data_IF_160379750311
#
_entry.id   IF_160379750311
#
_cell.length_a   1.000
_cell.length_b   1.000
_cell.length_c   1.000
_cell.angle_alpha   90.00
_cell.angle_beta   90.00
_cell.angle_gamma   90.00
#
_symmetry.space_group_name_H-M   'P 1'
#
loop_
_entity.id
_entity.type
_entity.pdbx_description
1 polymer ?
#
# COMPACT_ATOMS: atom_id res chain seq x y z
N UNK A 1 -16.25 -5.53 -14.68
CA UNK A 1 -16.25 -3.72 -14.30
C UNK A 1 -14.86 -3.34 -14.90
N UNK A 2 -15.12 -1.92 -16.14
CA UNK A 2 -14.20 -1.55 -16.75
C UNK A 2 -14.14 -0.01 -16.48
N UNK A 3 -13.72 0.78 -15.74
CA UNK A 3 -13.90 2.23 -15.25
C UNK A 3 -12.75 2.29 -14.48
N UNK A 4 -12.55 3.88 -14.30
CA UNK A 4 -11.92 4.08 -13.52
C UNK A 4 -11.54 4.03 -11.99
N UNK A 5 -10.85 3.28 -11.13
CA UNK A 5 -11.14 3.03 -9.47
C UNK A 5 -11.37 4.94 -8.66
N UNK A 6 -11.28 5.88 -9.19
CA UNK A 6 -11.72 6.45 -8.31
C UNK A 6 -12.76 7.41 -8.63
N UNK A 7 -13.30 7.36 -9.72
CA UNK A 7 -14.58 7.60 -10.24
C UNK A 7 -15.22 6.67 -9.92
N UNK A 8 -15.02 5.04 -10.06
CA UNK A 8 -15.72 3.93 -9.35
C UNK A 8 -16.07 4.08 -8.11
N UNK A 9 -15.44 4.16 -6.83
CA UNK A 9 -15.50 5.04 -5.46
C UNK A 9 -16.49 6.16 -5.81
N UNK A 10 -16.20 7.25 -5.80
CA UNK A 10 -16.77 8.41 -5.96
C UNK A 10 -18.38 8.03 -6.01
N UNK A 11 -19.04 7.37 -6.75
CA UNK A 11 -20.42 7.17 -7.56
C UNK A 11 -20.68 5.80 -6.63
N UNK A 12 -20.14 4.57 -6.29
CA UNK A 12 -21.03 3.97 -5.81
C UNK A 12 -20.87 3.87 -4.02
N UNK A 13 -22.31 3.62 -3.59
CA UNK A 13 -22.26 3.91 -2.12
C UNK A 13 -21.80 2.57 -1.70
N UNK A 14 -21.39 1.27 -2.12
CA UNK A 14 -20.82 0.18 -1.61
C UNK A 14 -20.12 0.33 -1.06
N UNK A 15 -20.15 -0.34 0.51
CA UNK A 15 -18.45 -0.62 1.30
C UNK A 15 -18.58 -2.00 1.38
N UNK A 16 -17.14 -1.63 1.14
CA UNK A 16 -16.53 -2.95 1.72
C UNK A 16 -15.31 -3.41 2.89
N UNK A 17 -15.20 -4.38 3.07
CA UNK A 17 -15.04 -5.35 4.50
C UNK A 17 -12.81 -4.36 4.27
N UNK A 18 -11.94 -5.26 2.55
CA UNK A 18 -11.12 -5.18 2.13
C UNK A 18 -11.21 -4.10 0.73
N UNK A 19 -10.13 -3.29 0.51
CA UNK A 19 -10.11 -2.68 -0.36
C UNK A 19 -8.29 -2.84 -1.18
N UNK A 20 -8.08 -3.26 -1.87
CA UNK A 20 -6.63 -3.71 -1.92
C UNK A 20 -6.38 -2.98 -3.94
N UNK A 21 -5.09 -1.76 -3.55
CA UNK A 21 -5.01 -0.96 -4.62
C UNK A 21 -3.53 -1.70 -5.14
N UNK A 22 -3.17 -2.45 -6.03
CA UNK A 22 -2.46 -2.99 -7.29
C UNK A 22 -2.21 -2.15 -8.52
N UNK A 23 -2.32 -1.12 -8.46
CA UNK A 23 -2.09 -0.42 -9.91
C UNK A 23 -0.72 -0.91 -10.50
N UNK A 24 -0.56 -0.80 -12.18
CA UNK A 24 0.49 -0.85 -12.94
C UNK A 24 1.64 -0.23 -12.32
N UNK A 25 2.82 -0.39 -11.99
CA UNK A 25 4.05 0.71 -12.46
C UNK A 25 4.06 1.11 -13.60
N UNK A 26 4.83 2.34 -13.25
CA UNK A 26 5.49 3.15 -12.29
C UNK A 26 4.35 4.22 -11.80
N UNK A 27 4.77 4.67 -10.29
CA UNK A 27 4.14 5.43 -9.56
C UNK A 27 3.63 6.85 -10.53
N UNK A 28 4.29 7.42 -11.18
CA UNK A 28 4.06 8.48 -12.41
C UNK A 28 3.48 8.35 -13.13
N UNK A 29 2.79 7.19 -13.77
CA UNK A 29 1.95 6.99 -14.47
C UNK A 29 0.54 7.46 -14.50
N UNK A 30 0.05 8.04 -15.53
CA UNK A 30 -1.28 8.44 -15.76
C UNK A 30 -2.18 7.73 -15.60
N UNK A 31 -3.08 8.24 -14.91
CA UNK A 31 -4.50 7.03 -14.24
C UNK A 31 -4.14 6.48 -12.89
N UNK A 32 -2.69 6.11 -12.49
CA UNK A 32 -2.08 4.87 -11.49
C UNK A 32 -1.63 6.21 -10.18
N UNK A 33 -1.14 7.25 -10.96
CA UNK A 33 -0.46 8.26 -10.22
C UNK A 33 -1.52 9.25 -8.72
N UNK A 34 -2.63 9.38 -9.15
CA UNK A 34 -3.97 9.87 -8.06
C UNK A 34 -4.57 8.51 -7.54
N UNK A 35 -4.33 7.81 -7.17
CA UNK A 35 -4.70 6.63 -6.33
C UNK A 35 -3.71 6.44 -5.42
N UNK A 36 -2.22 7.19 -5.19
CA UNK A 36 -1.28 7.61 -4.35
C UNK A 36 -1.66 8.66 -2.91
N UNK A 37 -2.51 9.71 -3.04
CA UNK A 37 -3.33 11.14 -3.11
C UNK A 37 -3.99 10.40 -1.10
N UNK A 38 -3.49 11.72 -0.49
CA UNK A 38 -4.41 11.60 0.75
C UNK A 38 -6.09 12.09 0.54
N UNK A 39 -5.86 12.47 -0.52
CA UNK A 39 -7.58 12.82 -1.04
C UNK A 39 -8.20 11.37 -1.76
N UNK A 40 -7.15 10.65 -2.45
CA UNK A 40 -7.85 9.22 -2.47
C UNK A 40 -8.27 7.72 -1.32
N UNK A 41 -6.61 8.28 -0.35
CA UNK A 41 -6.81 7.36 0.88
C UNK A 41 -8.48 7.84 1.79
N UNK A 42 -8.75 9.28 1.61
CA UNK A 42 -10.06 9.74 2.26
C UNK A 42 -10.96 9.01 1.57
N UNK A 43 -11.14 8.93 0.04
CA UNK A 43 -12.28 8.77 -0.26
C UNK A 43 -12.69 6.82 0.17
N UNK A 44 -11.48 6.07 -0.42
CA UNK A 44 -11.37 5.08 0.31
C UNK A 44 -11.76 4.76 1.42
N UNK A 45 -10.74 5.40 2.35
CA UNK A 45 -11.97 4.99 4.07
C UNK A 45 -13.08 5.69 4.11
N UNK A 46 -13.84 6.02 3.22
CA UNK A 46 -15.01 6.19 3.61
C UNK A 46 -16.25 5.02 2.79
N UNK A 47 -15.51 4.52 1.82
CA UNK A 47 -16.22 3.31 1.06
C UNK A 47 -15.48 1.70 2.13
N UNK A 48 -15.29 2.03 3.25
CA UNK A 48 -14.63 0.78 4.12
C UNK A 48 -15.79 1.07 5.06
N UNK A 49 -16.51 -0.62 5.32
CA UNK A 49 -16.74 -1.16 6.42
C UNK A 49 -16.23 -0.38 7.72
N UNK A 50 -16.68 -0.42 8.98
CA UNK A 50 -16.31 -0.58 10.34
C UNK A 50 -15.31 -1.68 10.71
N UNK A 51 -14.09 -1.48 10.63
CA UNK A 51 -12.79 -2.50 10.90
C UNK A 51 -12.18 -3.38 9.34
N UNK A 52 -12.80 -2.40 8.36
CA UNK A 52 -12.15 -2.53 7.49
C UNK A 52 -10.54 -2.10 7.00
N UNK A 53 -9.96 -2.91 5.85
CA UNK A 53 -8.83 -2.61 5.63
C UNK A 53 -8.23 -2.11 4.06
N UNK A 54 -8.03 -1.25 4.02
CA UNK A 54 -7.03 -0.84 3.18
C UNK A 54 -5.60 -1.81 2.70
N UNK A 55 -5.31 -1.93 1.66
CA UNK A 55 -4.36 -2.42 1.48
C UNK A 55 -3.55 -1.96 0.04
N UNK A 56 -2.13 -0.68 0.04
CA UNK A 56 -2.10 0.05 -1.10
C UNK A 56 -0.28 -0.86 -1.06
N UNK A 57 -0.42 -1.06 -2.62
CA UNK A 57 0.98 -1.58 -3.64
C UNK A 57 1.71 -0.06 -3.58
N UNK A 58 3.00 0.14 -2.93
CA UNK A 58 4.10 1.36 -3.82
C UNK A 58 5.16 0.35 -3.88
N UNK A 59 5.12 0.04 -5.57
CA UNK A 59 6.02 -0.90 -6.06
C UNK A 59 7.18 -0.18 -6.00
N UNK A 60 7.82 0.94 -6.13
CA UNK A 60 9.24 1.56 -5.95
C UNK A 60 8.91 2.48 -6.66
N UNK A 61 10.95 3.71 -6.55
CA UNK A 61 10.99 4.87 -6.96
C UNK A 61 11.71 5.81 -6.13
N UNK A 62 11.47 6.72 -6.37
CA UNK A 62 12.11 7.54 -5.39
C UNK A 62 12.45 7.93 -4.08
N UNK A 63 13.31 8.17 -3.11
CA UNK A 63 13.10 7.92 -1.94
C UNK A 63 11.88 8.93 -0.83
N UNK A 64 11.77 10.58 -1.96
CA UNK A 64 10.91 11.35 -1.69
C UNK A 64 9.52 10.90 -1.98
N UNK A 65 9.31 10.37 -3.08
CA UNK A 65 7.65 9.92 -3.09
C UNK A 65 7.78 9.16 -2.18
N UNK A 66 8.00 8.17 -2.14
CA UNK A 66 8.02 7.03 -0.99
C UNK A 66 7.56 7.51 0.72
N UNK A 67 8.02 8.26 0.65
CA UNK A 67 7.93 9.27 2.32
C UNK A 67 6.99 10.14 1.81
N UNK A 68 6.57 10.38 0.81
CA UNK A 68 5.33 11.14 0.44
C UNK A 68 4.26 10.27 0.67
N UNK A 69 3.87 9.44 -0.27
CA UNK A 69 3.16 8.33 -0.16
C UNK A 69 2.93 7.75 1.24
N UNK A 70 3.72 7.09 1.77
CA UNK A 70 3.94 6.67 3.09
C UNK A 70 3.10 7.86 4.13
N UNK A 71 3.20 9.06 4.05
CA UNK A 71 2.59 10.21 4.91
C UNK A 71 1.42 10.49 4.43
N UNK A 72 0.87 10.16 3.39
CA UNK A 72 -0.70 10.38 2.43
C UNK A 72 -1.51 9.35 3.56
N UNK A 73 -0.49 7.61 3.12
CA UNK A 73 -1.39 6.79 3.57
C UNK A 73 -1.43 6.89 5.43
N UNK A 74 -0.58 7.71 6.44
CA UNK A 74 -0.56 7.47 7.75
C UNK A 74 -1.38 9.07 8.40
N UNK A 75 -1.80 9.97 7.53
CA UNK A 75 -2.23 10.76 7.71
C UNK A 75 -3.73 10.75 7.64
N UNK A 76 -4.04 9.77 6.45
CA UNK A 76 -5.42 9.51 6.18
C UNK A 76 -6.32 8.33 7.26
N UNK A 77 -5.11 7.16 7.54
CA UNK A 77 -5.93 6.29 8.92
C UNK A 77 -5.11 6.09 10.49
N UNK A 78 -6.03 5.92 11.19
CA UNK A 78 -4.86 6.51 12.46
C UNK A 78 -4.19 4.59 12.52
N UNK A 79 -4.11 3.87 12.11
CA UNK A 79 -3.60 2.82 12.63
C UNK A 79 -3.26 2.03 10.86
N UNK A 80 -1.66 2.52 10.84
CA UNK A 80 -1.38 1.92 9.58
C UNK A 80 0.24 0.70 9.72
N UNK A 81 0.50 -0.29 9.08
CA UNK A 81 1.58 -1.18 9.19
C UNK A 81 2.12 -1.24 7.98
N UNK A 82 3.27 -1.74 7.87
CA UNK A 82 3.86 -1.83 6.64
C UNK A 82 4.85 -2.61 6.12
N UNK A 83 4.80 -3.57 5.46
CA UNK A 83 5.86 -4.53 4.89
C UNK A 83 6.33 -4.11 3.80
N UNK A 84 8.03 -4.77 3.81
CA UNK A 84 8.73 -4.58 2.38
C UNK A 84 8.47 -5.48 1.57
N UNK A 85 8.09 -5.71 0.22
CA UNK A 85 7.82 -6.80 -0.14
C UNK A 85 8.97 -8.05 0.32
N UNK A 86 8.53 -9.03 0.18
CA UNK A 86 9.56 -10.33 0.23
C UNK A 86 10.46 -10.24 -0.60
N UNK A 87 10.31 -10.11 -2.03
CA UNK A 87 11.34 -10.10 -2.90
C UNK A 87 11.92 -8.46 -2.98
N UNK A 88 12.33 -8.04 -2.30
CA UNK A 88 12.48 -6.62 -2.13
C UNK A 88 11.95 -5.30 -2.57
N UNK A 89 11.28 -5.90 -3.34
CA UNK A 89 10.52 -4.73 -4.81
C UNK A 89 9.83 -3.45 -4.11
N UNK A 90 9.51 -3.00 -3.54
CA UNK A 90 8.37 -2.02 -2.56
C UNK A 90 7.89 -2.25 -1.33
N UNK A 91 6.73 -1.55 -0.74
CA UNK A 91 6.07 -1.47 -0.06
C UNK A 91 4.74 -1.90 0.35
N UNK A 92 4.13 -2.55 1.15
CA UNK A 92 2.92 -2.78 0.76
C UNK A 92 2.35 -1.77 2.25
N UNK A 93 1.15 -1.31 2.41
CA UNK A 93 0.82 -0.53 3.30
C UNK A 93 -0.65 -1.37 3.78
N UNK A 94 -0.85 -1.58 4.82
CA UNK A 94 -2.13 -1.88 5.70
C UNK A 94 -2.60 -0.71 6.28
N UNK A 95 -3.85 -0.49 6.21
CA UNK A 95 -4.33 0.78 6.86
C UNK A 95 -6.04 0.60 7.19
N UNK A 96 -6.15 1.40 8.09
CA UNK A 96 -7.73 1.12 9.04
C UNK A 96 -7.65 1.95 10.26
N UNK A 97 -9.37 2.20 10.65
CA UNK A 97 -9.99 3.04 11.34
C UNK A 97 -9.71 2.11 12.50
N UNK A 98 -9.57 0.62 12.99
CA UNK A 98 -9.68 0.34 13.62
C UNK A 98 -8.25 -0.78 13.90
N UNK A 99 -8.11 -0.92 15.08
CA UNK A 99 -6.16 -1.44 15.40
C UNK A 99 -6.55 -2.63 14.33
N UNK A 100 -4.97 -2.88 13.58
CA UNK A 100 -4.68 -4.06 13.14
C UNK A 100 -4.09 -4.91 13.80
N UNK A 101 -4.80 -6.23 14.04
CA UNK A 101 -4.18 -7.35 15.26
C UNK A 101 -2.56 -7.77 14.80
N UNK A 102 -1.90 -7.76 15.74
CA UNK A 102 -0.99 -8.61 15.23
C UNK A 102 -1.10 -10.35 15.41
N UNK A 103 -0.83 -10.69 14.20
CA UNK A 103 -1.49 -12.27 14.28
C UNK A 103 -0.28 -13.31 13.99
N UNK A 104 -0.02 -14.48 14.47
CA UNK A 104 1.46 -15.04 14.40
C UNK A 104 0.84 -15.94 13.02
N UNK A 105 2.16 -15.98 12.03
CA UNK A 105 2.28 -16.82 11.13
C UNK A 105 1.44 -18.48 11.05
N UNK A 106 1.40 -19.13 12.10
CA UNK A 106 0.93 -20.45 12.56
C UNK A 106 -0.82 -20.09 12.47
N UNK A 107 -1.24 -19.00 13.02
CA UNK A 107 -2.60 -18.36 13.29
C UNK A 107 -2.79 -18.34 11.86
N UNK A 108 -1.90 -17.19 10.67
CA UNK A 108 -2.38 -16.75 9.08
C UNK A 108 -2.57 -18.08 8.47
N UNK A 109 -1.72 -18.92 8.77
CA UNK A 109 -2.12 -20.12 7.95
C UNK A 109 -3.29 -20.93 8.29
N UNK A 110 -3.17 -21.28 9.65
CA UNK A 110 -4.72 -22.08 9.98
C UNK A 110 -5.95 -21.22 9.74
N UNK A 111 -5.58 -20.35 9.16
CA UNK A 111 -7.36 -19.24 8.37
C UNK A 111 -7.68 -19.86 7.14
N UNK A 112 -6.15 -19.86 6.09
CA UNK A 112 -6.36 -20.01 5.31
C UNK A 112 -7.17 -21.58 4.74
N UNK A 113 -8.42 -21.46 3.60
CA UNK A 113 -8.71 -22.45 3.43
C UNK A 113 -8.04 -23.31 2.65
N UNK A 114 -7.80 -24.83 2.33
CA UNK A 114 -6.84 -25.55 1.69
C UNK A 114 -7.04 -25.21 0.46
N UNK A 115 -7.46 -24.67 -0.26
CA UNK A 115 -6.99 -24.36 -1.72
C UNK A 115 -6.33 -22.80 -1.49
N UNK A 116 -6.71 -21.77 -0.96
CA UNK A 116 -6.05 -20.60 -0.54
C UNK A 116 -4.54 -20.90 -0.34
N UNK A 117 -4.55 -21.46 0.77
CA UNK A 117 -2.82 -22.57 1.51
C UNK A 117 -2.05 -22.91 0.36
N UNK A 118 -2.64 -23.52 -0.79
CA UNK A 118 -2.35 -24.06 -1.97
C UNK A 118 -1.02 -22.96 -2.92
N UNK A 119 -2.16 -22.52 -3.14
CA UNK A 119 -2.07 -21.09 -4.09
C UNK A 119 -1.29 -19.89 -3.66
N UNK A 120 -1.40 -20.04 -2.33
CA UNK A 120 -0.03 -19.17 -1.75
C UNK A 120 1.30 -19.32 -1.91
N UNK A 121 1.38 -20.81 -2.02
CA UNK A 121 2.88 -21.14 -1.68
C UNK A 121 3.11 -22.24 -3.52
N UNK A 122 2.61 -21.46 -3.93
CA UNK A 122 2.11 -22.38 -5.42
C UNK A 122 3.73 -22.48 -6.24
N UNK A 123 3.77 -20.81 -5.81
CA UNK A 123 5.50 -20.48 -7.03
C UNK A 123 6.92 -21.04 -6.20
N UNK A 124 6.29 -21.46 -4.95
CA UNK A 124 7.58 -21.59 -3.81
C UNK A 124 7.36 -23.47 -3.48
N UNK A 125 8.43 -24.15 -4.39
CA UNK A 125 8.64 -25.70 -4.12
C UNK A 125 8.81 -25.83 -2.32
N UNK A 126 8.04 -26.37 -1.76
CA UNK A 126 8.31 -27.05 -0.71
C UNK A 126 8.31 -25.69 1.07
N UNK A 127 7.49 -25.27 0.34
CA UNK A 127 7.36 -24.04 1.35
C UNK A 127 5.97 -24.22 1.70
N UNK A 128 5.85 -24.52 3.28
CA UNK A 128 4.39 -24.09 3.77
C UNK A 128 3.89 -23.15 4.30
N UNK A 129 2.72 -22.63 4.22
CA UNK A 129 2.06 -21.22 4.27
C UNK A 129 2.37 -20.91 5.43
N UNK A 130 2.68 -21.33 6.59
CA UNK A 130 3.28 -20.38 8.08
C UNK A 130 4.80 -20.00 7.60
N UNK A 131 5.60 -20.57 6.80
CA UNK A 131 6.77 -20.17 6.70
C UNK A 131 6.43 -19.17 5.44
N UNK A 132 5.60 -18.74 4.84
CA UNK A 132 5.64 -18.07 4.13
C UNK A 132 4.99 -16.90 4.51
N UNK A 133 4.21 -16.77 5.68
CA UNK A 133 3.85 -16.41 6.38
C UNK A 133 5.16 -15.41 7.25
N UNK A 134 5.42 -16.24 7.97
CA UNK A 134 7.12 -15.56 9.00
C UNK A 134 7.52 -15.31 7.78
N UNK A 135 8.05 -15.53 6.78
CA UNK A 135 8.57 -14.36 5.63
C UNK A 135 8.20 -12.65 5.73
N UNK A 136 6.99 -13.21 5.02
CA UNK A 136 5.81 -11.44 5.36
C UNK A 136 6.36 -10.81 6.71
N UNK A 137 5.59 -11.10 7.63
CA UNK A 137 5.72 -10.59 8.90
C UNK A 137 7.38 -10.14 9.55
N UNK A 138 8.70 -10.70 8.99
CA UNK A 138 9.75 -10.37 9.17
C UNK A 138 9.82 -9.18 8.68
N UNK A 139 9.44 -8.91 7.20
CA UNK A 139 9.37 -7.31 6.43
C UNK A 139 8.72 -6.69 6.83
N UNK A 140 7.97 -6.40 8.09
CA UNK A 140 7.80 -5.23 8.82
C UNK A 140 8.34 -4.12 9.27
N UNK A 141 7.90 -3.28 9.08
CA UNK A 141 8.68 -1.86 9.47
C UNK A 141 7.80 -0.90 9.52
N UNK A 142 8.75 -0.37 10.80
CA UNK A 142 7.76 0.62 11.06
C UNK A 142 7.55 2.14 9.81
N UNK A 143 5.96 2.38 9.92
CA UNK A 143 5.78 3.78 9.23
C UNK A 143 6.31 4.86 9.25
N UNK A 144 6.78 5.24 11.03
CA UNK A 144 7.56 6.61 11.13
C UNK A 144 8.80 6.47 9.94
N UNK A 145 9.64 5.23 10.07
CA UNK A 145 10.98 4.76 9.76
C UNK A 145 10.54 5.47 8.44
N UNK A 146 9.40 4.88 7.20
CA UNK A 146 9.27 4.89 6.05
C UNK A 146 9.07 6.27 5.83
N UNK A 147 8.01 7.35 6.32
CA UNK A 147 8.11 8.46 6.33
C UNK A 147 9.37 9.26 6.35
N UNK A 148 10.13 8.95 7.46
CA UNK A 148 11.85 9.91 7.64
C UNK A 148 12.48 9.42 6.46
N UNK A 149 12.37 8.56 5.63
CA UNK A 149 13.37 7.98 4.94
C UNK A 149 13.66 9.50 3.69
N UNK A 150 12.97 10.20 3.67
CA UNK A 150 13.51 12.08 2.80
C UNK A 150 12.18 13.08 3.65
N UNK A 151 13.19 14.14 3.60
CA UNK A 151 11.44 15.41 4.04
C UNK A 151 10.89 15.39 2.44
N UNK A 152 9.49 15.11 2.57
CA UNK A 152 8.52 15.17 1.33
C UNK A 152 7.56 15.69 2.14
N UNK A 153 6.28 16.46 1.42
CA UNK A 153 4.59 16.29 2.29
C UNK A 153 4.15 15.36 1.76
N UNK A 154 2.77 15.44 2.28
CA UNK A 154 2.28 14.24 2.12
C UNK A 154 1.43 14.71 0.73
N UNK A 155 1.63 13.11 -0.22
CA UNK A 155 1.20 13.59 -1.39
C UNK A 155 -0.46 13.90 -1.47
N UNK A 156 -0.97 15.27 -2.56
CA UNK A 156 -2.06 15.49 -2.28
C UNK A 156 -2.25 15.67 -3.73
N UNK A 157 -3.80 15.33 -4.31
CA UNK A 157 -3.86 15.98 -5.69
C UNK A 157 -3.80 17.23 -6.26
N UNK A 158 -3.25 18.16 -5.84
CA UNK A 158 -2.93 19.32 -5.80
C UNK A 158 -1.57 19.70 -5.88
N UNK A 159 -0.62 18.75 -5.11
CA UNK A 159 0.69 18.61 -4.81
C UNK A 159 1.39 17.17 -5.41
N UNK A 160 0.64 16.81 -6.73
CA UNK A 160 1.24 15.19 -7.02
C UNK A 160 2.99 15.07 -7.64
N UNK A 161 3.40 14.82 -6.34
CA UNK A 161 5.11 14.54 -6.29
C UNK A 161 5.48 14.00 -7.29
N UNK A 162 4.50 12.95 -7.56
CA UNK A 162 4.97 11.60 -8.06
C UNK A 162 4.86 12.24 -9.95
N UNK A 163 4.03 12.90 -9.89
CA UNK A 163 4.07 13.18 -11.56
C UNK A 163 4.96 14.30 -12.06
N UNK A 164 4.91 15.45 -11.16
CA UNK A 164 6.33 16.49 -11.60
C UNK A 164 7.73 15.86 -11.15
N UNK A 165 7.79 14.90 -12.02
CA UNK A 165 9.37 13.99 -11.02
C UNK A 165 10.57 14.33 -11.98
N UNK A 166 10.45 15.20 -13.46
CA UNK A 166 11.23 15.46 -14.37
C UNK A 166 12.16 16.57 -13.78
N UNK A 167 11.73 17.35 -13.67
CA UNK A 167 12.54 18.34 -13.01
C UNK A 167 13.84 18.54 -11.85
N UNK A 168 12.90 17.88 -11.20
CA UNK A 168 13.46 17.23 -9.78
C UNK A 168 14.63 16.48 -10.22
N UNK A 169 14.66 15.19 -10.50
CA UNK A 169 15.55 14.59 -11.38
C UNK A 169 16.69 15.27 -12.23
N UNK A 170 16.36 16.37 -13.06
CA UNK A 170 17.34 16.47 -13.76
C UNK A 170 17.95 17.75 -12.81
N UNK A 171 17.42 18.20 -11.40
CA UNK A 171 18.39 18.81 -11.08
C UNK A 171 19.29 18.69 -9.99
N UNK A 172 18.45 17.33 -9.59
CA UNK A 172 19.51 16.69 -8.60
C UNK A 172 20.34 15.85 -9.32
N UNK A 173 20.26 15.22 -10.70
CA UNK A 173 21.65 14.79 -11.44
C UNK A 173 22.79 16.01 -11.78
N UNK A 174 22.54 17.34 -11.87
CA UNK A 174 23.42 18.38 -11.67
C UNK A 174 24.30 18.46 -10.89
N UNK A 175 24.06 17.71 -9.16
CA UNK A 175 24.98 17.79 -8.56
C UNK A 175 25.83 16.78 -8.31
#
# INVERSE_FOLDING_TARGET
MIDDARRFLERSPAQYDIITIDPPPPVEAAGSSFLYSREFYSLARARLRPGGILQQWFPGGEAVTLASVARSVTESFPHVRVFQSIEGWGFHFLASDSPIAEVSAATLARRLPAGAAADLVEWWQNVHPETAFGKVLEQEVAPERVVAVAAAPALEDDRPINEYFLLRRLLQAAQ
#
